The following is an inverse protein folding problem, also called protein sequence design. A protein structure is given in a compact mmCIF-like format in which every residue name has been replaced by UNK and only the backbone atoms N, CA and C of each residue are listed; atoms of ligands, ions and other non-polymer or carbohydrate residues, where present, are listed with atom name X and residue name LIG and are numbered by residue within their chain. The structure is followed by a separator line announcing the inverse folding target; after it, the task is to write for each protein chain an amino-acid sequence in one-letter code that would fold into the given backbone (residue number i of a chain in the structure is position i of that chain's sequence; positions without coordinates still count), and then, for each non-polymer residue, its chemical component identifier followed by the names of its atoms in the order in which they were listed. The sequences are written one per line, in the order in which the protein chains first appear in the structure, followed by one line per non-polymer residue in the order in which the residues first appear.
data_IF_567996789871
#
_entry.id   IF_567996789871
#
_cell.length_a   1.000
_cell.length_b   1.000
_cell.length_c   1.000
_cell.angle_alpha   90.00
_cell.angle_beta   90.00
_cell.angle_gamma   90.00
#
_symmetry.space_group_name_H-M   'P 1'
#
loop_
_entity.id
_entity.type
_entity.pdbx_description
1 polymer ?
#
# COMPACT_ATOMS: atom_id res chain seq x y z
N UNK A 1 -28.60 12.54 -10.38
CA UNK A 1 -28.96 12.87 -9.33
C UNK A 1 -28.00 13.78 -8.43
N UNK A 2 -28.14 14.12 -8.08
CA UNK A 2 -26.96 15.23 -7.07
C UNK A 2 -26.48 14.35 -6.09
N UNK A 3 -25.16 14.35 -5.78
CA UNK A 3 -24.29 14.02 -4.72
C UNK A 3 -24.39 14.66 -3.43
N UNK A 4 -25.16 14.73 -2.42
CA UNK A 4 -25.51 15.05 -1.11
C UNK A 4 -24.18 14.81 -0.29
N UNK A 5 -24.31 15.49 0.68
CA UNK A 5 -23.01 15.21 1.87
C UNK A 5 -22.75 14.18 2.29
N UNK A 6 -24.00 13.37 2.63
CA UNK A 6 -24.04 11.87 3.45
C UNK A 6 -23.93 10.75 2.32
N UNK A 7 -24.18 11.52 1.37
CA UNK A 7 -23.39 10.65 0.19
C UNK A 7 -22.04 10.13 -0.18
N UNK A 8 -21.12 11.54 0.54
CA UNK A 8 -20.07 11.98 0.04
C UNK A 8 -19.43 11.28 1.30
N UNK A 9 -20.05 11.55 2.86
CA UNK A 9 -19.29 10.98 3.69
C UNK A 9 -19.26 9.54 4.04
N UNK A 10 -20.68 8.51 3.19
CA UNK A 10 -20.44 7.64 3.35
C UNK A 10 -19.51 6.65 2.63
N UNK A 11 -18.89 7.49 1.18
CA UNK A 11 -17.70 7.31 0.50
C UNK A 11 -16.43 7.34 0.92
N UNK A 12 -16.11 8.47 2.12
CA UNK A 12 -14.42 8.57 2.72
C UNK A 12 -14.84 7.67 3.85
N UNK A 13 -15.83 7.19 4.92
CA UNK A 13 -15.81 6.56 5.35
C UNK A 13 -15.27 5.31 5.17
N UNK A 14 -15.45 5.11 4.12
CA UNK A 14 -15.80 3.32 3.35
C UNK A 14 -13.72 3.68 2.84
N UNK A 15 -12.79 4.50 3.05
CA UNK A 15 -11.52 4.96 2.47
C UNK A 15 -10.74 4.37 3.40
N UNK A 16 -10.27 4.47 4.40
CA UNK A 16 -9.78 4.22 5.48
C UNK A 16 -9.31 2.70 5.79
N UNK A 17 -10.58 2.07 5.38
CA UNK A 17 -10.78 0.60 5.53
C UNK A 17 -10.24 -0.01 4.21
N UNK A 18 -10.32 0.03 2.73
CA UNK A 18 -10.04 -0.28 1.84
C UNK A 18 -8.93 -0.17 1.46
N UNK A 19 -8.30 0.77 2.12
CA UNK A 19 -6.90 1.59 1.95
C UNK A 19 -5.66 0.42 2.59
N UNK A 20 -6.64 0.07 4.49
CA UNK A 20 -5.77 -0.84 5.55
C UNK A 20 -5.91 -2.26 4.86
N UNK A 21 -6.94 -2.91 3.60
CA UNK A 21 -6.51 -3.87 2.94
C UNK A 21 -5.39 -4.18 1.80
N UNK A 22 -5.14 -2.61 1.69
CA UNK A 22 -4.03 -2.46 0.46
C UNK A 22 -2.94 -2.74 1.28
N UNK A 23 -2.72 -3.32 2.89
CA UNK A 23 -1.63 -2.57 4.00
C UNK A 23 -1.28 -1.68 4.26
N UNK A 24 -1.81 -0.13 3.61
CA UNK A 24 -1.52 0.83 4.30
C UNK A 24 -1.91 1.28 5.63
N UNK A 25 -0.50 2.24 6.42
CA UNK A 25 -0.39 1.77 7.78
C UNK A 25 -0.72 3.50 7.98
N UNK A 26 -2.45 3.43 8.79
CA UNK A 26 -2.55 4.43 9.61
C UNK A 26 -3.44 5.35 8.09
N UNK A 27 -3.94 4.70 7.10
CA UNK A 27 -4.41 5.58 6.68
C UNK A 27 -5.57 6.48 7.00
N UNK A 28 -5.88 7.45 5.87
CA UNK A 28 -7.39 7.97 6.33
C UNK A 28 -7.39 8.84 4.55
N UNK A 29 -8.50 9.41 5.03
CA UNK A 29 -9.34 10.02 3.74
C UNK A 29 -9.89 11.47 3.80
N UNK A 30 -9.45 12.15 3.17
CA UNK A 30 -10.62 13.89 3.11
C UNK A 30 -11.06 14.07 1.95
N UNK A 31 -12.65 14.48 2.06
CA UNK A 31 -12.32 14.92 1.14
C UNK A 31 -12.62 16.67 1.46
N UNK A 32 -11.95 17.77 0.25
CA UNK A 32 -11.53 18.94 0.61
C UNK A 32 -12.68 19.71 -0.81
N UNK A 33 -13.16 21.00 -0.10
CA UNK A 33 -14.11 21.58 -1.18
C UNK A 33 -12.95 22.95 -0.69
N UNK A 34 -12.22 23.71 -1.53
CA UNK A 34 -11.25 25.14 -0.93
C UNK A 34 -12.05 26.05 -2.35
N UNK A 35 -11.93 27.25 -1.50
CA UNK A 35 -12.38 28.71 -2.15
C UNK A 35 -11.12 28.84 -4.21
N UNK A 36 -11.75 28.92 -4.94
CA UNK A 36 -10.71 28.84 -6.23
C UNK A 36 -10.19 27.72 -6.73
N UNK A 37 -10.63 26.45 -6.20
CA UNK A 37 -10.24 25.61 -6.85
C UNK A 37 -11.25 24.66 -7.22
N UNK A 38 -10.44 23.43 -7.66
CA UNK A 38 -11.50 21.97 -7.98
C UNK A 38 -11.61 21.07 -6.60
N UNK A 39 -12.97 20.80 -6.48
CA UNK A 39 -12.59 19.86 -5.43
C UNK A 39 -11.66 18.70 -5.03
N UNK A 40 -11.54 18.13 -3.77
CA UNK A 40 -10.28 16.79 -4.52
C UNK A 40 -10.55 15.49 -2.77
N UNK A 41 -9.97 14.58 -3.23
CA UNK A 41 -10.03 13.81 -1.93
C UNK A 41 -8.45 13.98 -2.01
N UNK A 42 -8.05 13.64 -0.66
CA UNK A 42 -6.96 13.38 -0.32
C UNK A 42 -6.60 12.17 0.35
N UNK A 43 -5.88 11.65 0.12
CA UNK A 43 -5.73 10.09 0.81
C UNK A 43 -4.51 10.53 1.59
N UNK A 44 -3.63 9.78 2.49
CA UNK A 44 -2.71 10.01 3.59
C UNK A 44 -2.24 8.74 4.44
N UNK A 45 -1.30 8.43 4.35
CA UNK A 45 -1.04 7.19 5.07
C UNK A 45 0.56 7.28 5.47
N UNK A 46 0.78 6.39 6.65
CA UNK A 46 2.11 6.36 7.26
C UNK A 46 3.08 5.54 6.14
N UNK A 47 4.52 5.93 5.88
CA UNK A 47 5.02 5.47 4.87
C UNK A 47 5.76 4.14 6.22
N UNK A 48 6.24 2.75 5.84
CA UNK A 48 6.60 1.70 6.40
C UNK A 48 8.06 1.99 7.32
N UNK A 49 8.72 2.88 6.45
CA UNK A 49 10.32 3.05 7.55
C UNK A 49 10.40 4.66 8.07
N UNK A 50 9.48 4.93 7.59
CA UNK A 50 9.57 6.40 9.16
C UNK A 50 8.53 6.99 10.28
N UNK A 51 8.90 7.08 11.10
CA UNK A 51 8.35 7.16 12.54
C UNK A 51 7.19 8.58 12.55
N UNK A 52 7.85 9.73 11.33
CA UNK A 52 7.63 10.72 10.81
C UNK A 52 7.04 10.99 9.33
N UNK A 53 7.02 10.16 8.55
CA UNK A 53 7.02 10.55 7.24
C UNK A 53 5.75 9.81 7.02
N UNK A 54 4.40 10.79 6.31
CA UNK A 54 3.62 10.88 5.77
C UNK A 54 3.34 11.15 4.60
N UNK A 55 2.82 10.23 3.55
CA UNK A 55 2.50 10.39 2.65
C UNK A 55 1.23 10.74 1.99
N UNK A 56 1.46 11.25 1.30
CA UNK A 56 0.11 12.09 0.58
C UNK A 56 -0.30 11.96 -0.71
N UNK A 57 -1.34 12.08 -1.37
CA UNK A 57 -2.04 11.40 -2.90
C UNK A 57 -3.88 12.63 -2.97
N UNK A 58 -3.23 13.18 -3.70
CA UNK A 58 -4.41 14.65 -3.76
C UNK A 58 -4.92 14.32 -5.46
N UNK A 59 -6.28 13.64 -5.11
CA UNK A 59 -6.79 13.24 -6.52
C UNK A 59 -8.15 14.97 -6.95
N UNK A 60 -7.72 15.04 -7.90
CA UNK A 60 -9.02 16.02 -8.45
C UNK A 60 -9.63 16.17 -9.50
N UNK A 61 -10.51 16.59 -9.20
CA UNK A 61 -11.50 16.44 -10.55
C UNK A 61 -12.79 18.09 -10.53
N UNK A 62 -12.87 18.00 -12.10
CA UNK A 62 -13.85 19.11 -12.05
C UNK A 62 -15.36 19.12 -11.41
N UNK A 63 -15.66 17.95 -10.36
CA UNK A 63 -16.74 17.45 -9.78
C UNK A 63 -16.47 16.55 -9.26
N UNK A 64 -17.42 16.85 -7.41
CA UNK A 64 -17.16 16.24 -6.62
C UNK A 64 -17.49 14.84 -6.35
N UNK A 65 -17.88 13.75 -7.47
CA UNK A 65 -18.23 12.65 -7.85
C UNK A 65 -17.19 11.73 -8.63
N UNK A 66 -16.54 12.98 -9.61
CA UNK A 66 -15.32 12.20 -10.42
C UNK A 66 -14.05 12.28 -9.55
N UNK A 67 -14.00 12.88 -8.59
CA UNK A 67 -12.44 13.18 -7.13
C UNK A 67 -12.96 11.97 -6.67
N UNK A 68 -14.20 11.89 -5.92
CA UNK A 68 -14.31 10.19 -4.70
C UNK A 68 -14.20 9.32 -6.02
N UNK A 69 -14.61 8.93 -7.41
CA UNK A 69 -14.43 7.64 -8.29
C UNK A 69 -13.44 8.30 -8.20
N UNK A 70 -12.32 8.72 -8.85
CA UNK A 70 -11.07 8.60 -8.66
C UNK A 70 -10.05 8.15 -7.72
N UNK A 71 -10.87 8.38 -6.42
CA UNK A 71 -9.88 7.70 -5.29
C UNK A 71 -10.21 6.07 -5.24
N UNK A 72 -11.57 5.95 -5.41
CA UNK A 72 -11.85 4.59 -5.24
C UNK A 72 -10.98 3.58 -6.41
N UNK A 73 -10.69 4.38 -7.80
CA UNK A 73 -10.07 3.71 -8.75
C UNK A 73 -9.14 3.91 -8.21
N UNK A 74 -8.66 4.47 -8.07
CA UNK A 74 -7.00 4.68 -7.68
C UNK A 74 -6.43 3.37 -6.71
N UNK A 75 -7.38 3.76 -5.33
CA UNK A 75 -7.15 2.19 -4.21
C UNK A 75 -7.33 1.27 -4.77
N UNK A 76 -8.50 1.14 -5.71
CA UNK A 76 -8.64 -0.38 -6.49
C UNK A 76 -6.79 -0.83 -6.93
N UNK A 77 -6.62 0.00 -8.17
CA UNK A 77 -4.97 -0.43 -8.70
C UNK A 77 -4.35 -0.21 -7.66
N UNK A 78 -4.34 -0.05 -6.19
CA UNK A 78 -3.35 -0.48 -5.34
C UNK A 78 -2.42 -1.88 -5.47
N UNK A 79 -1.63 -2.39 -5.60
CA UNK A 79 -1.18 -3.74 -5.13
C UNK A 79 -1.64 -4.06 -3.74
N UNK A 80 -2.39 -5.50 -3.85
CA UNK A 80 -2.19 -6.30 -2.64
C UNK A 80 -1.57 -6.01 -1.28
N UNK A 81 -1.61 -6.29 -0.37
CA UNK A 81 -0.81 -6.37 0.80
C UNK A 81 0.58 -7.22 0.64
N UNK A 82 -0.05 -8.29 0.36
CA UNK A 82 1.13 -9.19 -0.11
C UNK A 82 2.13 -9.05 -1.09
N UNK A 83 0.89 -8.50 -2.42
CA UNK A 83 2.18 -7.76 -3.46
C UNK A 83 3.17 -6.93 -3.11
N UNK A 84 2.44 -6.07 -2.32
CA UNK A 84 3.34 -4.80 -1.94
C UNK A 84 4.42 -5.42 -1.05
N UNK A 85 4.69 -6.04 -0.36
CA UNK A 85 5.43 -6.93 0.49
C UNK A 85 6.52 -7.39 0.11
N UNK A 86 5.74 -8.12 -1.08
CA UNK A 86 6.57 -9.07 -2.51
C UNK A 86 7.51 -7.91 -3.36
N UNK A 87 7.02 -6.82 -3.24
CA UNK A 87 7.39 -6.06 -4.34
C UNK A 87 8.73 -5.03 -3.48
N UNK A 88 8.02 -5.08 -2.12
CA UNK A 88 9.43 -4.32 -1.51
C UNK A 88 10.37 -5.39 -0.92
N UNK A 89 10.48 -6.09 -0.70
CA UNK A 89 11.76 -7.42 -0.76
C UNK A 89 12.66 -7.90 -2.27
N UNK A 90 11.80 -7.80 -3.27
CA UNK A 90 12.43 -7.60 -4.34
C UNK A 90 12.86 -6.32 -4.68
N UNK A 91 12.51 -5.17 -4.54
CA UNK A 91 13.42 -4.33 -4.52
C UNK A 91 14.86 -4.24 -3.56
N UNK A 92 14.60 -4.62 -2.45
CA UNK A 92 15.52 -4.66 -1.43
C UNK A 92 16.35 -5.46 -1.82
N UNK A 93 16.14 -6.57 -2.85
CA UNK A 93 17.06 -7.68 -3.37
C UNK A 93 18.05 -7.01 -4.30
N UNK A 94 17.50 -6.49 -5.12
CA UNK A 94 18.29 -5.12 -5.89
C UNK A 94 18.97 -4.21 -5.44
N UNK A 95 18.74 -3.65 -4.75
CA UNK A 95 19.82 -3.01 -3.73
C UNK A 95 20.81 -3.97 -3.41
N UNK A 96 20.80 -5.32 -3.31
CA UNK A 96 22.10 -6.43 -2.71
C UNK A 96 22.78 -6.19 -3.46
N UNK A 97 22.33 -6.89 -4.82
CA UNK A 97 22.32 -6.78 -5.86
C UNK A 97 23.70 -6.16 -6.56
N UNK A 98 23.10 -4.34 -6.45
CA UNK A 98 23.57 -3.69 -7.37
C UNK A 98 24.72 -4.02 -6.37
N UNK A 99 24.82 -3.29 -4.99
CA UNK A 99 26.06 -3.55 -4.58
C UNK A 99 26.66 -4.16 -4.26
N UNK A 100 26.99 -5.56 -4.52
CA UNK A 100 27.67 -6.65 -4.87
C UNK A 100 28.34 -6.75 -6.14
N UNK A 101 27.77 -6.10 -7.32
CA UNK A 101 28.47 -5.77 -8.48
C UNK A 101 29.66 -4.79 -8.20
N UNK A 102 29.15 -3.48 -7.40
CA UNK A 102 29.50 -2.70 -7.25
C UNK A 102 31.15 -2.94 -6.39
N UNK A 103 30.82 -3.91 -5.47
CA UNK A 103 31.88 -4.33 -4.69
C UNK A 103 32.77 -5.74 -5.45
N UNK A 104 32.35 -5.98 -6.90
CA UNK A 104 33.28 -7.14 -7.50
C UNK A 104 32.70 -8.69 -6.83
N UNK A 105 31.81 -8.39 -6.05
CA UNK A 105 31.06 -9.75 -5.48
C UNK A 105 30.18 -10.91 -6.50
N UNK A 106 30.63 -11.48 -6.54
CA UNK A 106 29.05 -12.43 -7.79
C UNK A 106 27.93 -12.62 -6.58
N UNK A 107 26.63 -11.79 -6.39
CA UNK A 107 25.99 -12.17 -6.18
C UNK A 107 24.93 -13.16 -6.88
N UNK A 108 25.01 -14.00 -7.35
CA UNK A 108 24.57 -14.77 -8.76
C UNK A 108 23.82 -16.02 -7.98
N UNK A 109 24.72 -16.64 -6.79
CA UNK A 109 23.87 -17.77 -6.32
C UNK A 109 23.38 -17.32 -5.20
N UNK A 110 23.58 -16.01 -4.58
CA UNK A 110 22.11 -15.85 -3.65
C UNK A 110 20.80 -15.55 -3.92
N UNK A 111 21.20 -14.74 -5.34
CA UNK A 111 19.81 -14.23 -5.66
C UNK A 111 18.94 -15.20 -6.53
N UNK A 112 19.47 -16.43 -7.17
CA UNK A 112 18.86 -17.69 -7.18
C UNK A 112 18.37 -17.89 -6.03
N UNK A 113 18.71 -18.45 -5.16
CA UNK A 113 18.70 -19.06 -4.02
C UNK A 113 17.15 -18.19 -3.10
N UNK A 114 17.38 -16.54 -2.93
CA UNK A 114 16.83 -15.87 -2.56
C UNK A 114 15.28 -15.54 -3.28
N UNK A 115 15.37 -16.07 -4.82
CA UNK A 115 14.21 -16.23 -5.72
C UNK A 115 13.19 -17.27 -5.17
N UNK A 116 14.11 -18.41 -5.39
CA UNK A 116 13.09 -19.83 -4.64
C UNK A 116 12.77 -19.74 -3.49
N UNK A 117 13.50 -18.75 -2.69
CA UNK A 117 12.31 -18.82 -1.32
C UNK A 117 11.76 -18.14 -1.15
N UNK A 118 11.60 -17.16 -1.93
CA UNK A 118 10.59 -15.90 -2.11
C UNK A 118 9.32 -16.44 -2.75
N UNK A 119 9.48 -17.35 -3.66
CA UNK A 119 8.30 -18.28 -4.52
C UNK A 119 7.40 -19.07 -3.69
N UNK A 120 8.38 -20.30 -2.20
CA UNK A 120 8.01 -21.26 -1.82
C UNK A 120 7.23 -20.27 -0.56
N UNK A 121 8.32 -19.19 0.20
CA UNK A 121 7.44 -18.72 1.61
C UNK A 121 5.87 -18.15 1.09
N UNK A 122 5.68 -17.39 -0.01
CA UNK A 122 4.62 -17.21 -0.48
C UNK A 122 3.66 -18.38 -0.65
N UNK A 123 3.70 -19.39 -0.66
CA UNK A 123 3.12 -20.40 -0.58
C UNK A 123 2.95 -21.71 0.49
N UNK A 124 3.87 -21.37 1.20
CA UNK A 124 4.19 -21.76 2.86
C UNK A 124 2.93 -21.86 3.54
N UNK A 125 2.10 -21.82 3.59
CA UNK A 125 0.95 -21.44 4.87
C UNK A 125 1.41 -22.65 6.13
N UNK A 126 2.00 -23.28 5.81
CA UNK A 126 2.09 -24.11 7.17
C UNK A 126 3.03 -23.62 8.13
N UNK A 127 2.07 -23.08 8.90
CA UNK A 127 2.62 -23.27 10.85
C UNK A 127 2.78 -21.66 10.94
N UNK A 128 1.91 -20.84 10.95
CA UNK A 128 1.54 -20.07 12.24
C UNK A 128 0.74 -20.00 13.38
N UNK A 129 0.06 -21.12 13.03
CA UNK A 129 -1.10 -22.67 14.09
C UNK A 129 -0.06 -22.88 15.11
N UNK A 130 0.76 -23.50 15.14
CA UNK A 130 1.69 -24.26 16.09
C UNK A 130 2.06 -23.86 16.78
N UNK A 131 2.38 -22.77 17.68
CA UNK A 131 3.08 -22.22 18.83
C UNK A 131 2.07 -22.00 19.94
N UNK A 132 0.87 -22.17 19.88
CA UNK A 132 0.04 -22.01 20.77
C UNK A 132 -0.67 -23.23 21.81
N UNK A 133 0.36 -24.34 21.55
CA UNK A 133 -0.57 -25.34 22.28
C UNK A 133 0.13 -25.92 23.13
N UNK A 134 1.51 -25.21 23.88
CA UNK A 134 2.17 -25.88 24.66
C UNK A 134 2.43 -24.74 26.09
N UNK A 135 1.72 -24.62 26.58
CA UNK A 135 1.58 -23.56 27.57
C UNK A 135 -0.44 -24.08 28.32
N UNK A 136 -0.27 -25.40 28.76
CA UNK A 136 -1.54 -25.69 29.91
C UNK A 136 -1.48 -26.83 30.41
#
# INVERSE_FOLDING_TARGET
MSMNTTDIQALIDAIPARMADKGLRQPDGEFCIRANSTPSVMLKWWKQNGISNTHYEFLRADTPAEALDKAVKFIAAMPSAEEAKRNTFLEALAKVVDLGNELGQDVGALVSEMKRLSENVITDQRKVHARRRRAA
#
